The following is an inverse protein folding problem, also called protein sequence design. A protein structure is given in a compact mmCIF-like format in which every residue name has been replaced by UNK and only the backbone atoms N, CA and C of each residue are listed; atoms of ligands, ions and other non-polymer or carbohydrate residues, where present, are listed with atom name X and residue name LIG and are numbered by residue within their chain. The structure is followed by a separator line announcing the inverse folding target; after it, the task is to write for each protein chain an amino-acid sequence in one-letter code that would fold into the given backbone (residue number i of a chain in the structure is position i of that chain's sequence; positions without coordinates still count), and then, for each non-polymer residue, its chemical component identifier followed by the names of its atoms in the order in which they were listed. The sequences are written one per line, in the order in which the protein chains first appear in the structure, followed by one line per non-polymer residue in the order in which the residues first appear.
data_IF_938453336996
#
_entry.id   IF_938453336996
#
_cell.length_a   1.000
_cell.length_b   1.000
_cell.length_c   1.000
_cell.angle_alpha   90.00
_cell.angle_beta   90.00
_cell.angle_gamma   90.00
#
_symmetry.space_group_name_H-M   'P 1'
#
loop_
_entity.id
_entity.type
_entity.pdbx_description
1 polymer ?
#
# COMPACT_ATOMS: atom_id res chain seq x y z
N UNK A 1 2.93 2.98 -4.79
CA UNK A 1 2.43 3.80 -6.16
C UNK A 1 3.04 4.74 -6.25
N UNK A 2 4.21 5.46 -7.16
CA UNK A 2 4.72 6.67 -7.59
C UNK A 2 3.42 7.83 -7.98
N UNK A 3 2.22 8.51 -7.12
CA UNK A 3 1.19 8.72 -7.91
C UNK A 3 1.65 10.10 -7.73
N UNK A 4 2.76 10.89 -7.07
CA UNK A 4 2.69 12.12 -6.38
C UNK A 4 3.72 13.13 -7.68
N UNK A 5 4.57 12.44 -8.50
CA UNK A 5 4.43 13.01 -9.25
C UNK A 5 4.91 12.25 -10.99
N UNK A 6 3.36 12.97 -11.64
CA UNK A 6 3.36 12.07 -12.92
C UNK A 6 4.85 12.43 -14.18
N UNK A 7 4.79 11.51 -14.80
CA UNK A 7 6.05 11.65 -15.93
C UNK A 7 5.66 12.25 -17.32
N UNK A 8 3.94 11.71 -17.66
CA UNK A 8 4.01 12.66 -18.72
C UNK A 8 3.22 13.94 -19.21
N UNK A 9 3.97 14.37 -20.00
CA UNK A 9 3.54 16.34 -20.10
C UNK A 9 2.49 16.88 -20.57
N UNK A 10 1.86 15.95 -21.73
CA UNK A 10 0.56 16.59 -22.11
C UNK A 10 -0.82 16.29 -20.99
N UNK A 11 -1.65 17.57 -21.34
CA UNK A 11 -3.04 17.29 -20.76
C UNK A 11 -3.68 15.66 -20.60
N UNK A 12 -3.63 15.27 -21.85
CA UNK A 12 -4.30 14.17 -22.35
C UNK A 12 -3.48 12.90 -22.22
N UNK A 13 -1.95 12.87 -21.89
CA UNK A 13 -1.28 11.63 -20.97
C UNK A 13 -1.23 11.82 -19.98
N UNK A 14 -1.71 12.63 -19.26
CA UNK A 14 -1.55 12.86 -17.90
C UNK A 14 -3.09 11.79 -17.32
N UNK A 15 -4.16 12.36 -17.78
CA UNK A 15 -5.19 11.66 -17.89
C UNK A 15 -5.01 10.11 -17.89
N UNK A 16 -4.47 9.75 -18.72
CA UNK A 16 -3.94 8.04 -18.85
C UNK A 16 -3.18 7.55 -17.45
N UNK A 17 -2.18 8.64 -17.35
CA UNK A 17 -1.10 8.23 -16.52
C UNK A 17 -1.82 7.51 -15.12
N UNK A 18 -2.99 8.64 -14.63
CA UNK A 18 -3.73 8.29 -13.70
C UNK A 18 -4.77 7.32 -13.50
N UNK A 19 -5.31 7.34 -14.33
CA UNK A 19 -6.21 6.16 -14.92
C UNK A 19 -5.36 4.64 -14.71
N UNK A 20 -4.24 4.59 -15.72
CA UNK A 20 -3.24 3.30 -15.34
C UNK A 20 -3.30 3.51 -14.18
N UNK A 21 -2.81 4.25 -13.05
CA UNK A 21 -2.49 4.30 -11.66
C UNK A 21 -3.65 3.33 -10.78
N UNK A 22 -4.59 4.07 -11.04
CA UNK A 22 -6.06 4.22 -10.25
C UNK A 22 -5.96 2.26 -10.87
N UNK A 23 -6.21 2.00 -12.44
CA UNK A 23 -6.59 0.58 -12.56
C UNK A 23 -5.48 -0.44 -12.15
N UNK A 24 -4.30 0.02 -11.69
CA UNK A 24 -3.38 -1.00 -10.85
C UNK A 24 -3.26 -1.12 -9.44
N UNK A 25 -3.80 0.21 -8.81
CA UNK A 25 -4.17 -0.04 -7.58
C UNK A 25 -5.84 -0.65 -7.28
N UNK A 26 -6.99 -0.74 -8.35
CA UNK A 26 -7.59 -1.26 -7.92
C UNK A 26 -7.60 -3.09 -8.27
N UNK A 27 -6.89 -3.08 -9.34
CA UNK A 27 -6.84 -4.29 -9.34
C UNK A 27 -5.69 -5.17 -8.33
N UNK A 28 -4.89 -4.62 -7.11
CA UNK A 28 -4.04 -5.07 -6.51
C UNK A 28 -5.01 -5.01 -5.33
N UNK A 29 -5.82 -3.99 -5.40
CA UNK A 29 -6.94 -4.53 -3.99
C UNK A 29 -7.68 -4.77 -3.93
N UNK A 30 -8.18 -5.64 -5.53
CA UNK A 30 -9.32 -6.73 -5.95
C UNK A 30 -8.66 -8.09 -5.50
N UNK A 31 -7.04 -8.08 -5.72
CA UNK A 31 -6.31 -9.57 -5.28
C UNK A 31 -6.09 -9.60 -3.92
N UNK A 32 -6.25 -8.25 -3.39
CA UNK A 32 -6.37 -8.36 -1.48
C UNK A 32 -7.27 -8.69 -1.14
N UNK A 33 -8.29 -8.36 -1.81
CA UNK A 33 -9.63 -8.65 -1.01
C UNK A 33 -10.37 -10.19 -1.57
N UNK A 34 -9.87 -10.90 -2.65
CA UNK A 34 -9.80 -12.28 -2.95
C UNK A 34 -9.16 -12.97 -1.88
N UNK A 35 -7.93 -12.79 -1.81
CA UNK A 35 -6.84 -13.49 -0.76
C UNK A 35 -7.49 -13.68 0.32
N UNK A 36 -8.13 -12.10 1.04
CA UNK A 36 -7.99 -11.83 2.44
C UNK A 36 -9.58 -12.64 2.77
N UNK A 37 -10.31 -12.73 1.43
CA UNK A 37 -11.73 -13.78 2.05
C UNK A 37 -11.59 -15.01 1.94
N UNK A 38 -10.51 -16.09 1.34
CA UNK A 38 -10.08 -16.98 0.77
C UNK A 38 -8.98 -17.31 2.34
N UNK A 39 -8.68 -16.13 2.97
CA UNK A 39 -7.92 -16.60 4.34
C UNK A 39 -8.79 -16.44 5.52
N UNK A 40 -9.41 -15.97 5.25
CA UNK A 40 -11.21 -15.73 6.31
C UNK A 40 -10.66 -14.09 7.13
N UNK A 41 -9.70 -13.50 6.91
CA UNK A 41 -9.30 -12.26 7.36
C UNK A 41 -9.84 -11.23 6.46
N UNK A 42 -9.98 -9.74 7.20
CA UNK A 42 -10.23 -8.31 6.88
C UNK A 42 -9.32 -7.96 5.76
N UNK A 43 -10.09 -7.81 4.84
CA UNK A 43 -8.81 -7.23 3.71
C UNK A 43 -7.36 -6.16 4.33
N UNK A 44 -8.12 -5.60 5.09
CA UNK A 44 -7.48 -4.11 5.35
C UNK A 44 -6.21 -4.84 6.33
N UNK A 45 -6.17 -5.84 7.06
CA UNK A 45 -4.92 -6.71 7.15
C UNK A 45 -3.78 -7.09 6.61
N UNK A 46 -4.36 -6.84 5.21
CA UNK A 46 -3.39 -7.30 4.28
C UNK A 46 -2.56 -6.14 3.97
N UNK A 47 -1.27 -6.39 3.37
CA UNK A 47 -0.17 -5.84 3.54
C UNK A 47 -0.31 -5.04 2.10
N UNK A 48 -0.65 -3.92 1.70
CA UNK A 48 -0.57 -3.60 0.25
C UNK A 48 1.20 -3.54 -0.13
N UNK A 49 1.83 -3.22 0.76
CA UNK A 49 3.41 -3.40 -0.04
C UNK A 49 3.78 -4.86 -0.22
N UNK A 50 3.43 -5.95 0.27
CA UNK A 50 3.58 -6.92 0.39
C UNK A 50 3.00 -7.63 -0.54
N UNK A 51 1.35 -7.47 -0.99
CA UNK A 51 0.69 -7.72 -1.81
C UNK A 51 1.58 -7.15 -3.59
N UNK A 52 2.02 -6.31 -3.36
CA UNK A 52 2.63 -5.37 -4.27
C UNK A 52 3.81 -6.34 -5.11
N UNK A 53 4.57 -6.80 -3.73
CA UNK A 53 5.72 -7.60 -4.29
C UNK A 53 5.60 -8.72 -4.54
N UNK A 54 4.23 -9.49 -4.07
CA UNK A 54 4.12 -10.62 -4.57
C UNK A 54 3.52 -10.39 -6.01
N UNK A 55 2.53 -10.15 -6.19
CA UNK A 55 2.30 -10.36 -7.26
C UNK A 55 3.35 -9.68 -8.78
N UNK A 56 4.28 -8.83 -8.36
CA UNK A 56 5.31 -8.21 -9.24
C UNK A 56 6.38 -9.83 -9.39
N UNK A 57 6.51 -10.37 -8.63
CA UNK A 57 7.28 -11.86 -8.55
C UNK A 57 6.52 -12.79 -8.60
N UNK A 58 5.27 -12.79 -9.03
CA UNK A 58 4.18 -13.91 -9.85
C UNK A 58 3.91 -13.91 -11.19
N UNK A 59 3.72 -12.25 -11.45
CA UNK A 59 3.63 -11.87 -12.83
C UNK A 59 4.40 -12.75 -14.07
N UNK A 60 5.91 -12.76 -13.78
CA UNK A 60 6.69 -13.51 -15.08
C UNK A 60 6.49 -14.83 -14.78
N UNK A 61 5.87 -15.44 -13.78
CA UNK A 61 6.07 -16.89 -13.76
C UNK A 61 4.53 -17.60 -14.13
N UNK A 62 3.57 -16.71 -13.91
CA UNK A 62 2.17 -17.00 -14.61
C UNK A 62 2.47 -16.63 -16.11
N UNK A 63 2.98 -16.10 -16.50
CA UNK A 63 3.10 -15.27 -17.91
C UNK A 63 3.85 -16.45 -18.72
N UNK A 64 4.86 -17.10 -18.09
CA UNK A 64 5.60 -18.05 -18.32
C UNK A 64 4.78 -19.38 -18.52
N UNK A 65 3.80 -19.42 -17.42
CA UNK A 65 3.17 -20.45 -17.30
C UNK A 65 2.83 -21.35 -18.53
N UNK A 66 2.23 -22.77 -18.39
CA UNK A 66 1.29 -23.35 -19.48
C UNK A 66 0.22 -23.33 -19.13
N UNK A 67 -1.07 -23.10 -19.67
CA UNK A 67 -2.66 -22.48 -19.43
C UNK A 67 -2.65 -23.54 -17.97
N UNK A 68 -2.65 -24.61 -18.07
CA UNK A 68 -3.33 -26.03 -16.95
C UNK A 68 -2.46 -25.20 -15.74
N UNK A 69 -1.09 -24.74 -15.16
CA UNK A 69 -0.14 -24.49 -14.60
C UNK A 69 -0.62 -22.90 -13.61
N UNK A 70 -1.31 -22.62 -14.24
CA UNK A 70 -1.51 -20.77 -13.89
C UNK A 70 -2.76 -21.17 -12.96
N UNK A 71 -3.74 -21.57 -12.25
CA UNK A 71 -4.81 -21.75 -11.62
C UNK A 71 -4.13 -22.51 -10.68
N UNK A 72 -3.00 -23.31 -9.90
CA UNK A 72 -2.10 -23.36 -8.99
C UNK A 72 -0.96 -22.54 -8.99
N UNK A 73 -0.79 -21.54 -9.43
CA UNK A 73 0.17 -20.20 -9.60
C UNK A 73 -0.76 -19.35 -8.99
N UNK A 74 -1.45 -18.88 -9.00
CA UNK A 74 -2.73 -18.01 -8.46
C UNK A 74 -3.06 -18.39 -7.23
N UNK A 75 -3.24 -19.64 -7.01
CA UNK A 75 -3.54 -19.88 -5.78
C UNK A 75 -2.51 -19.81 -4.78
N UNK A 76 -1.38 -20.15 -5.23
CA UNK A 76 0.39 -19.84 -4.66
C UNK A 76 0.51 -18.77 -4.25
N UNK A 77 -0.03 -17.70 -5.13
CA UNK A 77 -0.31 -15.98 -5.50
C UNK A 77 -0.86 -15.78 -4.15
N UNK A 78 -2.33 -15.90 -3.87
CA UNK A 78 -3.08 -15.52 -3.02
C UNK A 78 -2.97 -16.13 -1.57
N UNK A 79 -1.98 -17.11 -1.36
CA UNK A 79 -2.12 -17.50 -0.35
C UNK A 79 -0.62 -16.92 0.31
N UNK A 80 0.24 -16.01 -0.82
CA UNK A 80 1.47 -15.24 -0.02
C UNK A 80 1.01 -13.87 -0.11
N UNK A 81 0.40 -13.45 -0.37
CA UNK A 81 -0.66 -11.90 -0.30
C UNK A 81 -1.26 -12.14 1.10
N UNK A 82 -2.31 -13.10 1.24
CA UNK A 82 -3.08 -12.77 2.70
C UNK A 82 -2.00 -13.32 3.56
N UNK A 83 -0.79 -14.21 3.58
CA UNK A 83 -0.10 -14.37 4.21
C UNK A 83 0.89 -13.00 5.26
N UNK A 84 1.18 -11.84 3.94
CA UNK A 84 1.96 -10.81 4.43
C UNK A 84 0.55 -9.79 5.34
N UNK A 85 0.59 -9.84 6.19
CA UNK A 85 0.03 -9.28 7.18
C UNK A 85 0.17 -8.03 7.48
N UNK A 86 -0.12 -6.93 7.89
CA UNK A 86 0.05 -5.22 8.35
C UNK A 86 -0.30 -5.73 9.85
N UNK A 87 1.17 -5.77 10.57
CA UNK A 87 1.02 -5.81 12.25
C UNK A 87 0.46 -4.59 12.98
N UNK A 88 -0.42 -4.93 13.65
CA UNK A 88 -1.22 -4.27 14.83
C UNK A 88 0.40 -3.72 15.68
N UNK A 89 0.30 -2.22 15.74
CA UNK A 89 1.00 -1.43 16.92
C UNK A 89 -0.23 -0.68 17.72
N UNK A 90 -0.21 -1.38 18.95
CA UNK A 90 -1.00 -0.90 19.69
C UNK A 90 -0.24 0.62 20.52
N UNK A 91 -1.00 1.65 20.26
CA UNK A 91 -0.59 2.59 21.42
C UNK A 91 0.82 3.79 20.10
N UNK A 92 0.20 3.52 18.39
CA UNK A 92 1.26 3.87 17.59
C UNK A 92 0.44 5.41 17.36
N UNK A 93 0.49 6.54 18.56
CA UNK A 93 0.24 7.64 17.61
C UNK A 93 1.63 8.33 17.72
N UNK A 94 1.29 9.12 15.87
CA UNK A 94 2.33 9.50 15.20
C UNK A 94 1.98 11.28 14.77
N UNK A 95 2.95 12.00 15.87
CA UNK A 95 2.55 13.37 15.97
C UNK A 95 1.88 14.28 14.07
N UNK A 96 0.94 14.67 13.83
CA UNK A 96 0.72 15.36 12.97
C UNK A 96 1.91 16.46 12.90
N UNK A 97 3.01 16.33 12.75
CA UNK A 97 4.12 17.01 12.22
C UNK A 97 5.19 16.41 11.28
N UNK A 98 6.36 17.52 10.53
CA UNK A 98 6.84 16.72 9.33
C UNK A 98 8.48 16.82 9.96
N UNK A 99 9.33 15.64 9.79
CA UNK A 99 10.74 15.01 9.92
C UNK A 99 11.65 16.09 8.76
N UNK A 100 11.22 16.78 7.98
CA UNK A 100 12.23 16.66 6.31
C UNK A 100 10.63 17.43 5.40
N UNK A 101 11.41 19.09 4.92
CA UNK A 101 11.11 19.59 4.23
C UNK A 101 10.74 19.17 2.59
N UNK A 102 9.92 19.12 1.89
CA UNK A 102 9.32 20.54 1.14
C UNK A 102 8.17 21.45 1.12
N UNK A 103 6.89 20.92 2.22
CA UNK A 103 5.26 21.13 2.12
C UNK A 103 5.27 22.59 3.43
N UNK A 104 4.55 22.86 3.87
CA UNK A 104 3.93 23.98 4.73
C UNK A 104 3.69 22.80 5.81
N UNK A 105 3.70 23.11 7.38
CA UNK A 105 3.46 22.30 8.35
C UNK A 105 4.17 22.33 9.23
N UNK A 106 3.86 22.22 11.02
CA UNK A 106 4.22 22.23 11.86
C UNK A 106 5.83 20.76 11.69
N UNK A 107 6.91 21.16 12.47
CA UNK A 107 7.39 20.45 12.24
C UNK A 107 8.26 19.81 13.90
N UNK A 108 8.32 19.05 13.41
CA UNK A 108 8.53 17.65 14.59
C UNK A 108 10.37 18.09 15.11
N UNK A 109 10.20 18.64 15.80
CA UNK A 109 11.33 19.63 16.48
C UNK A 109 12.02 18.92 17.60
N UNK A 110 10.83 17.97 18.49
CA UNK A 110 11.26 16.88 19.85
C UNK A 110 11.25 15.46 19.40
N UNK A 111 11.56 14.88 20.03
CA UNK A 111 11.11 13.49 20.08
C UNK A 111 9.98 13.18 19.92
N UNK A 112 9.66 12.00 19.28
CA UNK A 112 8.48 11.53 19.03
C UNK A 112 7.68 11.42 20.84
N UNK A 113 8.38 10.54 21.70
CA UNK A 113 8.41 10.56 23.20
C UNK A 113 7.62 11.73 23.83
N UNK A 114 8.37 13.00 23.67
CA UNK A 114 7.88 14.09 24.21
C UNK A 114 6.60 14.66 23.29
N UNK A 115 6.63 14.46 22.19
CA UNK A 115 5.64 14.75 21.52
C UNK A 115 4.29 14.17 21.75
N UNK A 116 4.56 13.13 21.90
CA UNK A 116 3.06 12.50 22.50
C UNK A 116 2.39 12.82 23.91
N UNK A 117 2.66 13.57 24.77
CA UNK A 117 2.93 14.24 25.95
C UNK A 117 1.29 14.94 25.40
N UNK A 118 0.31 14.86 26.10
CA UNK A 118 -0.67 15.94 26.01
C UNK A 118 -0.62 17.17 26.08
N UNK A 119 -0.11 17.86 26.51
CA UNK A 119 0.37 19.76 26.38
C UNK A 119 1.30 19.49 24.99
N UNK A 120 1.72 18.83 24.58
CA UNK A 120 2.61 18.71 23.29
C UNK A 120 1.79 18.20 22.44
N UNK A 121 0.78 17.84 22.20
CA UNK A 121 -0.26 17.33 21.23
C UNK A 121 -1.36 18.87 20.33
N UNK A 122 -1.65 18.83 18.92
CA UNK A 122 -2.08 19.71 18.46
C UNK A 122 -3.61 19.66 18.64
N UNK A 123 -4.06 20.66 19.34
CA UNK A 123 -5.53 21.05 19.27
C UNK A 123 -6.37 20.18 18.98
N UNK A 124 -5.96 19.47 17.88
CA UNK A 124 -6.93 18.86 16.59
C UNK A 124 -6.68 17.92 16.67
N UNK A 125 -6.42 16.68 18.07
CA UNK A 125 -6.73 15.85 17.98
C UNK A 125 -7.00 15.29 19.55
#
# INVERSE_FOLDING_TARGET
MQMDVLRCKTPEMVHREIWVHLLAYNLLRTVMAVAASEAGIEPREVSFKGAKQAVTAFAPKIEAARPADRPALIDALLAVVAYHRVGDRPGRWEPRARKRRPKPGARLNQTRAVAKLPPNRRKWY
#
